data_IF_250707699611
#
_entry.id   IF_250707699611
#
_cell.length_a   1.000
_cell.length_b   1.000
_cell.length_c   1.000
_cell.angle_alpha   90.00
_cell.angle_beta   90.00
_cell.angle_gamma   90.00
#
_symmetry.space_group_name_H-M   'P 1'
#
loop_
_entity.id
_entity.type
_entity.pdbx_description
1 polymer ?
#
# COMPACT_ATOMS: atom_id res chain seq x y z
N UNK A 1 -9.32 -15.32 3.21
CA UNK A 1 -8.88 -14.71 4.22
C UNK A 1 -8.99 -13.35 3.84
N UNK A 2 -9.79 -12.72 4.40
CA UNK A 2 -10.39 -10.83 3.95
C UNK A 2 -11.39 -11.13 2.76
N UNK A 3 -11.96 -10.51 2.93
CA UNK A 3 -13.41 -10.80 1.68
C UNK A 3 -12.73 -9.66 0.78
N UNK A 4 -13.07 -8.44 1.00
CA UNK A 4 -12.53 -7.20 -0.11
C UNK A 4 -12.11 -6.20 0.65
N UNK A 5 -11.24 -5.39 -0.30
CA UNK A 5 -11.42 -4.44 -0.22
C UNK A 5 -11.57 -3.25 -1.24
N UNK A 6 -12.50 -2.29 -1.01
CA UNK A 6 -12.83 -1.47 -2.26
C UNK A 6 -12.00 -0.32 -2.65
N UNK A 7 -12.24 0.63 -3.89
CA UNK A 7 -11.72 1.52 -4.17
C UNK A 7 -11.36 2.57 -2.85
N UNK A 8 -9.97 3.62 -2.79
CA UNK A 8 -9.56 4.34 -2.37
C UNK A 8 -9.60 3.80 -0.81
N UNK A 9 -9.65 2.60 -0.38
CA UNK A 9 -9.56 2.24 0.74
C UNK A 9 -8.06 2.38 1.47
N UNK A 10 -7.70 3.27 2.63
CA UNK A 10 -6.44 3.60 2.94
C UNK A 10 -6.10 2.84 4.00
N UNK A 11 -5.25 1.92 4.03
CA UNK A 11 -5.15 0.85 5.03
C UNK A 11 -3.44 1.48 5.65
N UNK A 12 -3.95 1.73 7.31
CA UNK A 12 -2.42 2.30 7.77
C UNK A 12 -1.38 1.32 8.06
N UNK A 13 -0.36 2.16 8.63
CA UNK A 13 0.54 1.40 8.69
C UNK A 13 0.67 -0.08 9.52
N UNK A 14 0.74 -1.07 9.80
CA UNK A 14 0.69 -1.93 11.22
C UNK A 14 -1.06 -2.24 11.08
N UNK A 15 -2.03 -2.19 10.27
CA UNK A 15 -3.17 -2.58 10.62
C UNK A 15 -3.60 -3.86 10.23
N UNK A 16 -4.12 -4.53 11.00
CA UNK A 16 -4.53 -5.76 10.89
C UNK A 16 -6.52 -6.13 10.28
N UNK A 17 -6.39 -6.93 9.05
CA UNK A 17 -8.00 -7.39 8.60
C UNK A 17 -7.72 -8.93 9.23
N UNK A 18 -8.86 -9.01 10.15
CA UNK A 18 -9.53 -10.36 10.51
C UNK A 18 -10.31 -11.01 9.25
N UNK A 19 -10.68 -12.16 9.37
CA UNK A 19 -11.19 -12.77 8.30
C UNK A 19 -12.64 -12.34 7.81
N UNK A 20 -13.00 -12.64 7.22
CA UNK A 20 -14.14 -12.23 6.13
C UNK A 20 -15.07 -10.53 6.33
N UNK A 21 -13.26 -9.99 6.40
CA UNK A 21 -13.79 -8.08 6.82
C UNK A 21 -14.15 -7.93 5.64
N UNK A 22 -15.22 -6.83 5.33
CA UNK A 22 -15.75 -6.57 4.04
C UNK A 22 -15.12 -4.72 4.43
N UNK A 23 -14.38 -4.13 3.56
CA UNK A 23 -14.08 -2.77 3.59
C UNK A 23 -14.59 -1.73 2.40
N UNK A 24 -15.67 -0.55 2.73
CA UNK A 24 -16.09 -0.05 1.94
C UNK A 24 -15.37 0.71 1.17
N UNK A 25 -15.76 1.32 0.16
CA UNK A 25 -15.06 2.44 -1.01
C UNK A 25 -14.57 3.67 0.10
N UNK A 26 -13.91 4.07 -0.31
CA UNK A 26 -12.99 5.30 0.66
C UNK A 26 -12.55 5.24 2.04
N UNK A 27 -12.89 4.02 3.12
CA UNK A 27 -12.38 3.84 4.16
C UNK A 27 -11.16 4.01 4.57
N UNK A 28 -10.68 4.80 5.94
CA UNK A 28 -9.29 4.89 6.30
C UNK A 28 -9.24 3.83 7.88
N UNK A 29 -8.63 2.97 7.99
CA UNK A 29 -8.08 2.39 8.50
C UNK A 29 -7.00 2.71 8.91
N UNK A 30 -6.90 3.20 10.53
CA UNK A 30 -5.66 3.50 11.11
C UNK A 30 -4.26 2.59 11.45
N UNK A 31 -3.43 3.72 11.42
CA UNK A 31 -2.62 2.80 12.22
C UNK A 31 -2.39 1.91 13.01
N UNK A 32 -2.18 0.48 13.64
CA UNK A 32 -2.34 -0.41 14.16
C UNK A 32 -3.39 -1.13 14.34
N UNK A 33 -4.86 -0.47 13.94
CA UNK A 33 -5.65 -0.73 13.79
C UNK A 33 -6.70 -1.95 13.64
N UNK A 34 -7.23 -3.11 14.56
CA UNK A 34 -7.52 -4.19 14.22
C UNK A 34 -9.22 -4.34 13.44
N UNK A 35 -9.13 -4.81 12.09
CA UNK A 35 -10.55 -5.03 12.11
C UNK A 35 -11.11 -6.38 12.44
N UNK A 36 -12.75 -6.05 13.16
CA UNK A 36 -13.06 -7.68 13.58
C UNK A 36 -13.30 -8.56 12.37
N UNK A 37 -13.35 -10.11 12.95
CA UNK A 37 -13.96 -10.90 11.76
C UNK A 37 -15.07 -10.73 11.33
N UNK A 38 -15.80 -10.69 10.06
CA UNK A 38 -17.16 -10.59 9.37
C UNK A 38 -17.48 -8.52 9.86
N UNK A 39 -16.63 -8.16 10.29
CA UNK A 39 -16.99 -6.89 10.24
C UNK A 39 -17.69 -6.08 8.48
N UNK A 40 -18.53 -5.64 8.35
CA UNK A 40 -18.41 -4.34 7.18
C UNK A 40 -18.47 -3.00 7.60
N UNK A 41 -17.39 -2.41 6.74
CA UNK A 41 -17.21 -1.23 7.22
C UNK A 41 -17.79 -0.55 6.08
N UNK A 42 -19.14 0.06 6.22
CA UNK A 42 -19.87 1.14 5.55
C UNK A 42 -18.50 2.05 5.02
N UNK A 43 -19.22 2.67 3.33
CA UNK A 43 -18.14 3.59 2.92
C UNK A 43 -17.73 5.24 3.28
N UNK A 44 -16.80 5.43 3.37
CA UNK A 44 -16.65 6.77 4.08
C UNK A 44 -16.26 6.61 5.47
N UNK A 45 -16.33 5.42 6.09
CA UNK A 45 -15.62 5.16 7.20
C UNK A 45 -14.21 5.05 7.93
N UNK A 46 -14.09 5.52 9.34
CA UNK A 46 -12.65 5.79 9.73
C UNK A 46 -12.55 4.59 10.99
N UNK A 47 -12.02 3.71 10.83
CA UNK A 47 -11.01 2.62 11.75
C UNK A 47 -10.42 2.76 12.55
N UNK A 48 -10.63 2.89 13.94
CA UNK A 48 -9.64 3.30 14.75
C UNK A 48 -9.41 1.93 15.85
N UNK A 49 -8.17 1.76 16.27
CA UNK A 49 -7.98 1.05 17.67
C UNK A 49 -8.21 -0.48 17.69
N UNK A 50 -7.86 -0.65 19.02
CA UNK A 50 -7.86 -2.60 19.29
C UNK A 50 -8.68 -2.46 19.95
N UNK A 51 -9.98 -3.15 20.16
CA UNK A 51 -10.63 -3.67 19.01
C UNK A 51 -11.50 -2.51 18.17
N UNK A 52 -10.87 -2.52 16.74
CA UNK A 52 -11.74 -1.35 15.70
C UNK A 52 -12.73 -1.12 16.03
N UNK A 53 -13.28 0.04 16.40
CA UNK A 53 -14.03 1.17 16.34
C UNK A 53 -14.40 1.89 14.98
N UNK A 54 -15.73 2.05 14.21
CA UNK A 54 -15.95 2.15 13.52
C UNK A 54 -16.41 3.69 13.43
N UNK A 55 -16.21 4.71 12.99
CA UNK A 55 -16.81 6.30 13.37
C UNK A 55 -17.08 7.01 11.64
N UNK A 56 -17.66 8.04 11.60
CA UNK A 56 -17.64 8.72 10.29
C UNK A 56 -16.33 9.17 9.91
N UNK A 57 -16.13 9.29 8.76
CA UNK A 57 -14.79 9.82 8.04
C UNK A 57 -15.10 11.74 8.25
N UNK A 58 -14.04 12.45 8.31
CA UNK A 58 -13.95 13.89 8.30
C UNK A 58 -13.83 14.26 6.97
N UNK A 59 -14.73 15.44 6.18
CA UNK A 59 -14.09 15.54 4.83
C UNK A 59 -12.20 15.80 4.49
N UNK A 60 -11.88 16.29 5.78
CA UNK A 60 -10.47 16.32 5.47
C UNK A 60 -9.57 14.96 5.29
N UNK A 61 -9.89 14.08 5.55
CA UNK A 61 -9.42 12.71 6.10
C UNK A 61 -9.67 12.17 4.63
N UNK A 62 -10.76 12.14 3.75
CA UNK A 62 -11.44 11.84 2.51
C UNK A 62 -10.35 13.05 1.04
N UNK A 63 -10.08 13.66 1.70
CA UNK A 63 -9.10 14.72 0.57
C UNK A 63 -7.48 14.36 0.99
N UNK A 64 -7.07 13.33 1.88
CA UNK A 64 -6.06 12.98 2.26
C UNK A 64 -5.43 11.58 1.73
N UNK A 65 -6.52 10.57 1.46
CA UNK A 65 -6.44 9.57 0.15
C UNK A 65 -6.26 9.45 -0.80
N UNK A 66 -6.79 10.74 -1.76
CA UNK A 66 -6.49 11.22 -2.87
C UNK A 66 -5.50 12.09 -3.25
N UNK A 67 -4.50 12.61 -2.38
CA UNK A 67 -3.70 13.49 -2.49
C UNK A 67 -2.58 12.35 -2.10
N UNK A 68 -2.42 11.46 -1.06
CA UNK A 68 -1.64 10.28 -0.47
C UNK A 68 -1.51 9.57 -1.83
N UNK A 69 -2.40 8.24 -2.59
CA UNK A 69 -2.09 8.34 -3.57
C UNK A 69 -1.54 8.69 -4.60
N UNK A 70 -1.45 10.21 -5.55
CA UNK A 70 -0.68 10.54 -6.11
C UNK A 70 0.34 10.70 -6.02
N UNK A 71 1.36 11.33 -4.81
CA UNK A 71 2.66 11.23 -4.23
C UNK A 71 3.39 9.82 -4.01
N UNK A 72 2.53 8.84 -3.62
CA UNK A 72 3.05 7.46 -3.27
C UNK A 72 3.51 6.68 -4.80
N UNK A 73 2.64 6.92 -5.93
CA UNK A 73 3.00 6.66 -7.24
C UNK A 73 3.89 7.47 -7.87
N UNK A 74 3.71 8.56 -7.44
CA UNK A 74 5.13 9.52 -8.21
C UNK A 74 6.46 9.37 -7.64
N UNK A 75 6.58 9.01 -5.83
CA UNK A 75 7.77 8.82 -5.65
C UNK A 75 8.56 7.60 -6.05
N UNK A 76 7.21 6.34 -6.36
CA UNK A 76 7.22 5.14 -6.39
C UNK A 76 8.43 5.28 -8.34
N UNK A 77 7.61 5.96 -9.14
CA UNK A 77 8.38 6.17 -10.12
C UNK A 77 9.76 6.56 -10.43
N UNK A 78 9.85 8.18 -9.22
CA UNK A 78 11.27 8.45 -9.44
C UNK A 78 11.63 7.13 -8.65
N UNK A 79 11.96 6.54 -7.42
CA UNK A 79 12.91 5.27 -7.45
C UNK A 79 13.15 4.52 -8.49
N UNK A 80 11.90 3.53 -8.90
CA UNK A 80 12.19 3.10 -10.59
C UNK A 80 13.12 3.47 -11.15
N UNK A 81 12.88 5.04 -11.60
CA UNK A 81 13.90 5.50 -12.14
C UNK A 81 15.50 5.42 -12.01
N UNK A 82 15.76 5.99 -10.86
CA UNK A 82 16.94 5.77 -10.04
C UNK A 82 17.63 4.76 -10.22
N UNK A 83 16.67 3.46 -10.03
CA UNK A 83 17.42 2.13 -10.21
C UNK A 83 17.12 1.65 -11.32
N UNK A 84 18.19 1.83 -12.60
CA UNK A 84 18.31 1.66 -13.88
C UNK A 84 19.31 0.67 -14.04
N UNK A 85 18.65 0.12 -15.37
CA UNK A 85 19.22 -1.21 -16.13
C UNK A 85 20.88 -0.54 -16.79
N UNK A 86 21.80 -1.43 -16.49
CA UNK A 86 23.01 -0.38 -17.92
C UNK A 86 23.04 -0.87 -18.89
N UNK A 87 22.00 -2.12 -19.45
CA UNK A 87 21.82 -2.66 -20.54
C UNK A 87 20.83 -2.08 -21.04
N UNK A 88 19.78 -1.60 -20.15
CA UNK A 88 18.21 -1.48 -21.85
C UNK A 88 17.34 -0.64 -20.71
N UNK A 89 18.37 0.37 -19.63
CA UNK A 89 17.66 1.45 -19.03
C UNK A 89 16.08 1.25 -18.18
N UNK A 90 15.71 -0.09 -18.06
CA UNK A 90 14.79 -0.59 -17.47
C UNK A 90 14.74 -0.84 -15.58
N UNK A 91 13.86 -1.08 -14.97
CA UNK A 91 13.74 -0.94 -13.69
C UNK A 91 14.55 -1.70 -12.99
N UNK A 92 15.03 -1.57 -11.67
CA UNK A 92 15.84 -3.05 -11.38
C UNK A 92 15.49 -2.80 -9.62
N UNK A 93 15.66 -4.39 -9.56
CA UNK A 93 15.73 -4.59 -7.69
C UNK A 93 16.55 -4.55 -7.27
N UNK A 94 17.26 -3.94 -6.45
CA UNK A 94 18.16 -4.12 -5.18
C UNK A 94 17.59 -5.17 -4.05
N UNK A 95 17.64 -6.05 -4.13
CA UNK A 95 17.84 -7.29 -3.09
C UNK A 95 19.39 -8.06 -2.57
N UNK A 96 19.72 -7.34 -1.50
CA UNK A 96 21.05 -8.08 -0.56
C UNK A 96 22.45 -7.88 -0.69
N UNK A 97 22.42 -8.15 -2.01
CA UNK A 97 23.50 -7.83 -3.28
C UNK A 97 23.38 -7.70 -4.56
N UNK A 98 22.67 -8.56 -4.93
CA UNK A 98 21.90 -8.75 -6.54
C UNK A 98 20.86 -7.65 -6.92
N UNK A 99 21.22 -7.03 -7.78
CA UNK A 99 20.33 -6.12 -8.56
C UNK A 99 19.65 -6.63 -9.86
N UNK A 100 18.45 -7.08 -9.91
CA UNK A 100 18.09 -7.61 -11.40
C UNK A 100 16.82 -6.40 -11.47
N UNK A 101 17.38 -6.88 -13.08
CA UNK A 101 16.61 -5.89 -14.45
C UNK A 101 14.77 -6.85 -14.60
N UNK A 102 14.04 -6.00 -14.21
CA UNK A 102 12.34 -6.41 -14.14
C UNK A 102 12.36 -6.12 -15.86
N UNK A 103 12.93 -5.82 -16.61
CA UNK A 103 12.56 -5.58 -17.78
C UNK A 103 13.29 -6.67 -18.60
N UNK A 104 14.45 -6.77 -18.69
CA UNK A 104 15.52 -7.60 -19.25
C UNK A 104 15.38 -8.73 -18.58
N UNK A 105 15.60 -9.23 -17.31
CA UNK A 105 16.05 -9.88 -16.36
C UNK A 105 17.80 -10.01 -16.56
N UNK A 106 18.84 -9.33 -16.80
CA UNK A 106 20.14 -8.81 -16.32
C UNK A 106 20.35 -8.57 -14.89
N UNK A 107 21.02 -9.40 -14.13
CA UNK A 107 21.42 -9.90 -12.72
C UNK A 107 22.90 -8.81 -12.72
N UNK A 108 23.05 -8.15 -11.74
CA UNK A 108 24.42 -8.12 -11.39
C UNK A 108 24.41 -7.95 -9.63
N UNK A 109 25.60 -8.39 -9.71
CA UNK A 109 26.25 -8.96 -8.13
C UNK A 109 27.18 -8.57 -7.49
N UNK A 110 27.68 -8.63 -6.45
CA UNK A 110 29.27 -8.05 -5.59
C UNK A 110 30.03 -8.89 -6.04
N UNK A 111 30.00 -10.19 -6.87
CA UNK A 111 31.40 -10.59 -7.58
C UNK A 111 31.82 -10.00 -8.90
N UNK A 112 30.23 -9.75 -9.62
CA UNK A 112 30.81 -8.77 -11.06
C UNK A 112 31.67 -7.70 -10.78
N UNK A 113 32.52 -7.28 -11.61
CA UNK A 113 33.53 -6.64 -11.75
C UNK A 113 33.69 -5.20 -12.03
#
# INVERSE_FOLDING_TARGET
FTRRVARAALVGMGAVLLQRADVGEGCVIAAGAVVKEGAKIPPGSLVVGVPGRVRSLSEAAAGWIERSSAHYVALSRKFMAESACELCGGPTLERHCKIVCLNCGYQRDCSDP
#
